data_IF_351931848760
#
_entry.id   IF_351931848760
#
_cell.length_a   1.000
_cell.length_b   1.000
_cell.length_c   1.000
_cell.angle_alpha   90.00
_cell.angle_beta   90.00
_cell.angle_gamma   90.00
#
_symmetry.space_group_name_H-M   'P 1'
#
loop_
_entity.id
_entity.type
_entity.pdbx_description
1 polymer ?
#
# COMPACT_ATOMS: atom_id res chain seq x y z
N UNK A 1 39.87 -1.73 15.55
CA UNK A 1 39.63 -0.96 14.31
C UNK A 1 38.19 -1.83 13.89
N UNK A 2 37.18 -1.99 14.68
CA UNK A 2 35.77 -2.59 14.04
C UNK A 2 34.64 -1.53 14.18
N UNK A 3 35.04 -0.63 15.26
CA UNK A 3 33.34 0.33 15.77
C UNK A 3 33.08 1.11 14.77
N UNK A 4 33.91 1.40 13.64
CA UNK A 4 33.72 2.14 12.07
C UNK A 4 32.67 1.67 11.32
N UNK A 5 31.99 0.39 11.46
CA UNK A 5 31.60 -0.60 10.45
C UNK A 5 30.37 -0.96 10.84
N UNK A 6 30.21 -0.86 12.24
CA UNK A 6 28.76 -1.03 12.57
C UNK A 6 27.95 0.25 12.17
N UNK A 7 28.29 1.05 12.50
CA UNK A 7 27.25 2.47 12.27
C UNK A 7 27.06 2.84 10.72
N UNK A 8 27.84 2.70 9.54
CA UNK A 8 28.40 2.72 8.39
C UNK A 8 26.79 2.94 7.47
N UNK A 9 25.97 1.64 7.86
CA UNK A 9 24.75 1.72 7.19
C UNK A 9 23.80 2.91 7.36
N UNK A 10 23.71 3.14 8.57
CA UNK A 10 23.00 4.50 9.72
C UNK A 10 23.60 6.12 9.20
N UNK A 11 24.90 6.05 9.02
CA UNK A 11 25.56 7.10 8.37
C UNK A 11 25.32 7.06 6.91
N UNK A 12 24.97 6.09 6.17
CA UNK A 12 24.92 5.81 4.60
C UNK A 12 23.62 6.64 4.62
N UNK A 13 22.55 5.94 5.31
CA UNK A 13 21.36 6.26 5.18
C UNK A 13 20.98 7.19 4.88
N UNK A 14 21.64 8.45 5.97
CA UNK A 14 21.34 9.70 6.32
C UNK A 14 22.24 10.54 5.43
N UNK A 15 23.16 10.10 4.52
CA UNK A 15 23.68 10.94 3.66
C UNK A 15 22.90 12.10 2.76
N UNK A 16 22.94 13.37 2.79
CA UNK A 16 22.04 13.71 1.61
C UNK A 16 21.37 13.12 0.44
N UNK A 17 22.92 13.06 -0.55
CA UNK A 17 22.36 12.51 -1.81
C UNK A 17 21.39 11.04 -1.63
N UNK A 18 21.71 10.31 -0.96
CA UNK A 18 20.73 9.59 -0.31
C UNK A 18 18.95 9.82 -0.50
N UNK A 19 18.78 10.63 0.69
CA UNK A 19 17.85 11.03 1.16
C UNK A 19 17.19 11.87 -0.11
N UNK A 20 17.75 12.60 -1.02
CA UNK A 20 17.11 13.36 -2.43
C UNK A 20 17.05 12.30 -3.31
N UNK A 21 17.61 11.15 -3.41
CA UNK A 21 17.66 10.31 -4.45
C UNK A 21 16.22 9.22 -3.91
N UNK A 22 16.12 8.90 -2.38
CA UNK A 22 14.74 8.56 -2.04
C UNK A 22 13.53 9.39 -2.10
N UNK A 23 13.39 10.69 -1.94
CA UNK A 23 12.42 11.93 -1.95
C UNK A 23 12.20 11.37 -3.68
N UNK A 24 12.77 11.85 -4.51
CA UNK A 24 13.07 11.44 -6.25
C UNK A 24 12.02 10.55 -6.10
N UNK A 25 12.85 9.31 -6.03
CA UNK A 25 12.12 7.78 -6.23
C UNK A 25 10.79 8.10 -5.76
N UNK A 26 10.12 7.90 -4.47
CA UNK A 26 8.97 8.05 -3.88
C UNK A 26 8.09 9.15 -4.41
N UNK A 27 8.35 10.38 -4.65
CA UNK A 27 7.51 11.46 -5.38
C UNK A 27 7.18 10.71 -6.89
N UNK A 28 8.40 9.92 -7.64
CA UNK A 28 8.18 9.57 -8.85
C UNK A 28 6.93 8.41 -8.50
N UNK A 29 6.73 7.52 -7.54
CA UNK A 29 5.94 6.46 -7.64
C UNK A 29 4.37 6.90 -6.68
N UNK A 30 4.79 8.13 -6.07
CA UNK A 30 3.27 8.25 -5.44
C UNK A 30 2.58 9.30 -6.53
N UNK A 31 3.08 9.69 -7.18
CA UNK A 31 2.53 10.19 -8.81
C UNK A 31 1.94 9.46 -9.64
N UNK A 32 2.28 8.57 -9.96
CA UNK A 32 2.05 7.37 -10.76
C UNK A 32 0.92 6.36 -10.02
N UNK A 33 1.05 6.20 -8.73
CA UNK A 33 0.13 5.41 -7.79
C UNK A 33 -1.25 6.50 -7.66
N UNK A 34 -1.10 7.60 -7.59
CA UNK A 34 -2.26 8.27 -7.81
C UNK A 34 -2.68 8.60 -9.55
N UNK A 35 -2.07 8.58 -10.22
CA UNK A 35 -2.64 8.45 -11.45
C UNK A 35 -3.45 7.27 -11.79
N UNK A 36 -2.81 5.84 -11.69
CA UNK A 36 -3.67 4.50 -11.27
C UNK A 36 -4.90 4.52 -10.50
N UNK A 37 -4.77 5.46 -9.52
CA UNK A 37 -6.03 5.88 -8.44
C UNK A 37 -7.23 5.92 -9.00
N UNK A 38 -6.80 7.44 -9.73
CA UNK A 38 -7.72 8.48 -10.42
C UNK A 38 -8.26 7.97 -11.40
N UNK A 39 -7.43 7.21 -12.34
CA UNK A 39 -8.72 6.60 -13.45
C UNK A 39 -9.22 5.47 -13.11
N UNK A 40 -9.69 5.08 -11.70
CA UNK A 40 -9.94 3.84 -11.61
C UNK A 40 -11.20 4.39 -10.10
N UNK A 41 -11.20 5.99 -10.31
CA UNK A 41 -11.93 6.40 -8.61
C UNK A 41 -13.39 6.30 -9.18
N UNK A 42 -13.83 5.70 -8.54
CA UNK A 42 -16.08 6.10 -8.79
C UNK A 42 -15.99 7.41 -7.50
N UNK A 43 -15.51 6.85 -6.31
CA UNK A 43 -15.56 7.37 -5.04
C UNK A 43 -14.47 7.70 -4.78
N UNK A 44 -14.54 8.82 -3.34
CA UNK A 44 -13.34 9.67 -2.90
C UNK A 44 -12.56 8.96 -1.86
N UNK A 45 -12.81 7.84 -0.92
CA UNK A 45 -12.17 7.64 -0.09
C UNK A 45 -10.61 6.40 -0.06
N UNK A 46 -10.44 6.72 -0.74
CA UNK A 46 -8.80 6.22 -0.82
C UNK A 46 -7.74 7.52 -1.00
N UNK A 47 -6.59 7.27 -1.09
CA UNK A 47 -5.97 8.32 -1.18
C UNK A 47 -4.24 7.54 -1.48
N UNK A 48 -3.37 8.50 -2.22
CA UNK A 48 -2.19 7.82 -2.06
C UNK A 48 -0.86 8.92 -0.89
N UNK A 49 -0.92 8.38 0.04
CA UNK A 49 0.11 9.26 0.89
C UNK A 49 1.11 9.18 1.06
N UNK A 50 2.40 9.65 1.59
CA UNK A 50 3.73 9.67 1.86
C UNK A 50 4.03 9.70 2.88
N UNK A 51 4.52 8.69 3.78
CA UNK A 51 4.88 9.00 5.12
C UNK A 51 6.66 8.72 5.20
N UNK A 52 6.76 9.47 6.50
CA UNK A 52 8.40 9.54 6.41
C UNK A 52 9.10 9.32 8.08
N UNK A 53 9.85 7.83 8.05
CA UNK A 53 10.27 7.48 8.59
C UNK A 53 12.03 8.00 9.01
N UNK A 54 12.57 7.69 10.37
CA UNK A 54 13.88 7.72 10.36
C UNK A 54 14.76 7.97 9.30
N UNK A 55 15.17 7.16 8.34
CA UNK A 55 15.60 7.09 7.38
C UNK A 55 14.91 6.75 5.81
N UNK A 56 13.81 6.01 6.56
CA UNK A 56 13.27 5.49 5.00
C UNK A 56 11.98 6.01 4.83
N UNK A 57 11.20 6.46 3.76
CA UNK A 57 10.08 6.74 3.13
C UNK A 57 9.13 5.83 2.57
N UNK A 58 8.03 6.06 2.62
CA UNK A 58 6.81 5.01 2.53
C UNK A 58 5.98 6.09 1.30
N UNK A 59 5.20 5.38 0.65
CA UNK A 59 4.19 5.25 -0.25
C UNK A 59 2.64 4.79 0.35
N UNK A 60 2.04 4.98 0.70
CA UNK A 60 0.80 4.30 1.12
C UNK A 60 -0.45 4.12 0.29
N UNK A 61 -0.98 3.43 0.50
CA UNK A 61 -2.47 3.54 0.11
C UNK A 61 -3.44 3.82 1.06
N UNK A 62 -3.89 4.55 1.52
CA UNK A 62 -4.56 4.92 2.37
C UNK A 62 -6.33 4.93 2.03
N UNK A 63 -6.94 4.34 2.98
CA UNK A 63 -9.02 4.56 2.77
C UNK A 63 -9.44 4.71 4.09
N UNK A 64 -10.53 5.53 3.83
CA UNK A 64 -11.08 6.30 5.31
C UNK A 64 -12.10 5.24 5.60
N UNK A 65 -12.32 3.71 4.68
CA UNK A 65 -12.68 2.12 5.60
C UNK A 65 -12.14 1.83 5.72
N UNK A 66 -10.79 1.96 6.04
CA UNK A 66 -9.87 0.83 7.00
C UNK A 66 -9.09 0.30 5.83
N UNK A 67 -8.08 -0.25 6.81
CA UNK A 67 -6.59 -1.19 5.81
C UNK A 67 -7.61 -2.22 4.88
N UNK A 68 -8.42 -2.99 5.47
CA UNK A 68 -8.75 -3.85 4.67
C UNK A 68 -9.41 -3.60 3.13
N UNK A 69 -9.95 -1.92 3.18
CA UNK A 69 -10.64 -1.75 1.83
C UNK A 69 -9.26 -1.26 0.92
N UNK A 70 -7.99 -0.85 1.78
CA UNK A 70 -7.28 -0.68 1.06
C UNK A 70 -6.57 -1.87 0.33
N UNK A 71 -6.54 -2.99 1.09
CA UNK A 71 -5.72 -4.06 0.68
C UNK A 71 -6.69 -5.18 -0.53
N UNK A 72 -7.79 -4.55 -0.35
CA UNK A 72 -9.06 -4.69 -1.30
C UNK A 72 -8.83 -4.22 -2.54
N UNK A 73 -8.57 -2.75 -2.48
CA UNK A 73 -8.27 -2.52 -3.74
C UNK A 73 -7.26 -2.64 -4.35
N UNK A 74 -5.89 -3.11 -3.45
CA UNK A 74 -4.66 -3.48 -3.76
C UNK A 74 -4.28 -4.40 -4.31
N UNK A 75 -5.35 -5.56 -3.83
CA UNK A 75 -4.81 -7.39 -4.39
C UNK A 75 -6.74 -7.67 -4.87
N UNK A 76 -7.61 -7.01 -4.67
CA UNK A 76 -8.43 -7.92 -4.86
C UNK A 76 -9.07 -8.35 -3.92
N UNK A 77 -10.24 -8.81 -3.92
CA UNK A 77 -11.17 -9.45 -2.83
C UNK A 77 -12.12 -10.74 -3.17
N UNK A 78 -12.19 -11.85 -3.18
CA UNK A 78 -13.41 -12.88 -3.84
C UNK A 78 -14.55 -12.21 -2.72
N UNK A 79 -15.64 -12.96 -3.19
CA UNK A 79 -17.11 -12.36 -2.77
C UNK A 79 -17.21 -13.26 -1.23
N UNK A 80 -17.52 -12.24 -0.54
CA UNK A 80 -17.95 -12.72 1.07
C UNK A 80 -19.17 -12.78 1.66
N UNK A 81 -19.70 -13.44 2.65
CA UNK A 81 -20.82 -12.88 3.07
C UNK A 81 -20.34 -11.96 4.28
N UNK A 82 -21.07 -10.93 4.46
CA UNK A 82 -20.38 -9.91 5.45
C UNK A 82 -21.55 -9.72 6.52
N UNK A 83 -21.20 -9.35 8.01
CA UNK A 83 -23.09 -9.40 8.72
C UNK A 83 -22.68 -7.64 8.76
N UNK A 84 -23.70 -7.26 8.05
CA UNK A 84 -23.82 -5.81 8.20
C UNK A 84 -24.91 -5.16 9.20
N UNK A 85 -24.81 -4.19 9.74
CA UNK A 85 -25.60 -3.47 10.97
C UNK A 85 -26.40 -2.20 10.21
N UNK A 86 -27.78 -2.55 10.34
CA UNK A 86 -28.84 -1.22 9.46
C UNK A 86 -28.76 -0.04 10.77
N UNK A 87 -29.37 1.05 10.53
CA UNK A 87 -29.41 1.93 11.27
C UNK A 87 -30.02 2.41 12.70
N UNK A 88 -30.98 1.13 12.90
CA UNK A 88 -31.70 0.79 14.02
C UNK A 88 -30.95 0.11 14.33
N UNK A 89 -30.06 -0.77 14.69
CA UNK A 89 -28.61 -1.79 14.94
C UNK A 89 -29.05 -3.47 14.56
N UNK A 90 -29.72 -3.35 14.15
CA UNK A 90 -30.29 -4.91 13.60
C UNK A 90 -29.38 -5.62 12.55
N UNK A 91 -28.48 -6.44 13.16
CA UNK A 91 -27.72 -7.30 12.24
C UNK A 91 -28.51 -8.28 10.87
N UNK A 92 -27.72 -7.96 9.80
CA UNK A 92 -28.23 -8.61 8.51
C UNK A 92 -26.90 -9.30 7.74
N UNK A 93 -27.07 -10.22 7.06
CA UNK A 93 -26.14 -10.95 6.07
C UNK A 93 -26.02 -10.04 4.63
N UNK A 94 -25.05 -9.53 4.62
CA UNK A 94 -24.86 -9.21 3.39
C UNK A 94 -23.78 -9.73 2.47
N UNK A 95 -23.87 -9.76 1.21
CA UNK A 95 -22.66 -10.28 0.17
C UNK A 95 -21.65 -9.66 -0.04
N UNK A 96 -20.42 -9.28 -0.01
CA UNK A 96 -19.59 -8.96 -0.26
C UNK A 96 -19.14 -9.22 -1.91
N UNK A 97 -19.30 -8.17 -2.85
CA UNK A 97 -18.98 -9.03 -4.71
C UNK A 97 -17.49 -8.76 -4.63
N UNK A 98 -17.29 -9.72 -5.12
CA UNK A 98 -15.78 -9.83 -5.36
C UNK A 98 -15.34 -8.94 -6.44
N UNK A 99 -13.88 -8.69 -6.43
CA UNK A 99 -13.72 -7.40 -7.16
C UNK A 99 -11.53 -7.90 -7.39
N UNK A 100 -11.71 -7.32 -8.72
CA UNK A 100 -10.32 -7.35 -9.14
C UNK A 100 -9.33 -6.77 -8.52
N UNK A 101 -7.85 -6.81 -8.20
CA UNK A 101 -7.23 -5.85 -7.77
C UNK A 101 -6.13 -4.76 -8.81
N UNK A 102 -6.52 -3.52 -8.74
CA UNK A 102 -6.00 -2.63 -9.17
C UNK A 102 -4.62 -2.74 -9.18
N UNK A 103 -3.79 -3.19 -8.34
CA UNK A 103 -2.62 -3.69 -8.12
C UNK A 103 -1.67 -1.83 -8.10
N UNK A 104 -2.46 -0.98 -7.54
CA UNK A 104 -1.87 0.68 -7.14
C UNK A 104 -0.13 0.35 -7.62
N UNK A 105 -0.22 0.07 -6.16
CA UNK A 105 1.47 0.35 -5.39
C UNK A 105 2.20 -0.43 -6.07
N UNK A 106 1.55 -1.63 -6.67
CA UNK A 106 2.95 -2.66 -7.18
C UNK A 106 2.98 -2.52 -8.72
N UNK A 107 1.99 -1.43 -9.39
CA UNK A 107 2.03 -1.16 -10.71
C UNK A 107 3.53 0.26 -10.53
N UNK A 108 2.50 1.37 -9.82
CA UNK A 108 3.46 2.93 -9.61
C UNK A 108 4.87 2.33 -9.07
N UNK A 109 5.36 1.03 -8.25
CA UNK A 109 6.56 1.21 -7.92
C UNK A 109 8.06 0.49 -8.65
N UNK A 110 6.66 -0.02 -9.76
CA UNK A 110 7.84 -1.40 -10.76
C UNK A 110 8.81 -2.57 -10.18
N UNK A 111 8.16 -2.28 -8.84
CA UNK A 111 9.05 -3.55 -8.11
C UNK A 111 8.87 -5.00 -8.66
N UNK A 112 9.72 -6.00 -8.35
CA UNK A 112 9.16 -7.16 -8.46
C UNK A 112 8.23 -7.88 -7.78
N UNK A 113 7.28 -8.66 -8.55
CA UNK A 113 5.70 -8.89 -7.95
C UNK A 113 6.80 -9.82 -6.31
N UNK A 114 6.53 -10.17 -5.57
CA UNK A 114 7.29 -11.30 -4.49
C UNK A 114 6.19 -12.30 -5.01
N UNK A 115 6.44 -12.77 -5.56
CA UNK A 115 5.86 -13.89 -5.75
C UNK A 115 5.27 -14.82 -4.32
N UNK A 116 4.35 -14.87 -3.80
CA UNK A 116 3.88 -15.76 -2.82
C UNK A 116 4.24 -17.22 -3.35
N UNK A 117 4.87 -17.49 -2.43
CA UNK A 117 5.61 -19.02 -2.48
C UNK A 117 4.15 -19.98 -2.73
N UNK A 118 4.18 -20.71 -3.55
CA UNK A 118 3.06 -21.85 -3.51
C UNK A 118 2.89 -22.36 -2.14
N UNK A 119 1.14 -22.25 -1.66
CA UNK A 119 0.98 -22.78 -1.07
C UNK A 119 0.82 -24.26 -1.34
N UNK A 120 1.77 -24.72 -0.75
CA UNK A 120 1.48 -26.71 -0.89
C UNK A 120 0.24 -26.87 0.22
N UNK A 121 -0.64 -27.11 -0.80
CA UNK A 121 -2.34 -27.71 -0.12
C UNK A 121 -1.64 -29.02 -0.02
N UNK A 122 -1.32 -29.84 1.41
CA UNK A 122 -1.15 -31.42 1.89
C UNK A 122 -2.72 -31.75 1.29
#
# INVERSE_FOLDING_TARGET
MVFLYANTPRVLSRHRDVQDELERVVFEIAVKAEEILVQHRADGDSSIEVEEGDVDKYVVLSDERGQKAALSIEYGRSASVVVREDRHGNKFLATAPEMDGLYVLATASGLPKRRKGKVKLD
#
